data_IF_163603918410
#
_entry.id   IF_163603918410
#
_cell.length_a   1.000
_cell.length_b   1.000
_cell.length_c   1.000
_cell.angle_alpha   90.00
_cell.angle_beta   90.00
_cell.angle_gamma   90.00
#
_symmetry.space_group_name_H-M   'P 1'
#
loop_
_entity.id
_entity.type
_entity.pdbx_description
1 polymer ?
#
# COMPACT_ATOMS: atom_id res chain seq x y z
N UNK A 1 0.43 8.43 5.23
CA UNK A 1 1.21 8.04 5.37
C UNK A 1 1.76 9.15 6.52
N UNK A 2 2.65 8.62 7.94
CA UNK A 2 2.53 9.26 9.14
C UNK A 2 4.40 10.14 9.35
N UNK A 3 3.92 11.66 9.09
CA UNK A 3 5.11 12.11 9.41
C UNK A 3 5.70 11.75 10.67
N UNK A 4 5.34 11.72 11.85
CA UNK A 4 5.69 11.12 12.61
C UNK A 4 5.72 9.77 12.86
N UNK A 5 6.97 9.20 13.33
CA UNK A 5 6.94 7.86 13.90
C UNK A 5 6.92 7.35 15.13
N UNK A 6 6.10 6.14 15.91
CA UNK A 6 6.24 6.21 17.03
C UNK A 6 7.58 4.93 17.19
N UNK A 7 8.48 4.35 16.41
CA UNK A 7 9.43 3.95 16.20
C UNK A 7 10.27 4.50 16.63
N UNK A 8 11.18 4.17 17.84
CA UNK A 8 12.29 5.35 18.36
C UNK A 8 13.51 5.80 17.46
N UNK A 9 13.93 4.96 16.46
CA UNK A 9 15.11 5.61 15.70
C UNK A 9 14.65 5.54 14.37
N UNK A 10 13.29 6.32 13.91
CA UNK A 10 12.97 6.12 12.45
C UNK A 10 11.97 7.30 12.57
N UNK A 11 11.96 8.80 12.07
CA UNK A 11 11.18 9.79 11.99
C UNK A 11 9.86 9.18 11.17
N UNK A 12 9.85 8.64 10.29
CA UNK A 12 8.65 8.37 9.19
C UNK A 12 8.21 6.68 9.04
N UNK A 13 7.17 6.27 9.09
CA UNK A 13 7.10 4.74 8.63
C UNK A 13 6.17 4.98 7.17
N UNK A 14 6.37 4.06 5.87
CA UNK A 14 5.59 4.09 5.30
C UNK A 14 5.37 2.61 4.80
N UNK A 15 3.78 2.19 4.10
CA UNK A 15 3.74 0.66 4.23
C UNK A 15 4.22 0.55 2.29
N UNK A 16 4.90 -0.36 2.32
CA UNK A 16 5.20 -0.71 0.82
C UNK A 16 4.52 -1.62 0.07
N UNK A 17 3.14 -1.78 0.64
CA UNK A 17 2.37 -2.58 -0.16
C UNK A 17 1.20 -1.73 -0.30
N UNK A 18 1.67 -0.61 -0.41
CA UNK A 18 0.34 0.45 -1.08
C UNK A 18 0.33 0.47 -2.70
N UNK A 19 -0.71 0.56 -3.08
CA UNK A 19 -1.15 0.20 -4.48
C UNK A 19 -1.62 -1.02 -5.37
N UNK A 20 -1.66 -1.37 -6.73
CA UNK A 20 -2.01 -2.40 -7.40
C UNK A 20 -1.53 -2.09 -8.78
N UNK A 21 -0.73 -2.50 -9.34
CA UNK A 21 -0.22 -3.01 -10.71
C UNK A 21 -0.67 -3.44 -11.62
N UNK A 22 -1.77 -3.87 -12.80
CA UNK A 22 -1.76 -4.68 -13.31
C UNK A 22 -1.28 -5.32 -14.55
N UNK A 23 -0.42 -6.24 -13.94
CA UNK A 23 0.91 -6.87 -14.67
C UNK A 23 0.47 -8.29 -15.65
N UNK A 24 -0.74 -8.52 -15.18
CA UNK A 24 -1.32 -9.30 -16.37
C UNK A 24 -2.93 -9.99 -15.83
N UNK A 25 -3.50 -10.71 -17.10
CA UNK A 25 -4.97 -11.55 -17.21
C UNK A 25 -5.34 -11.81 -15.68
N UNK A 26 -4.51 -12.13 -14.76
CA UNK A 26 -4.83 -12.91 -13.41
C UNK A 26 -5.34 -11.41 -12.67
N UNK A 27 -4.89 -10.22 -13.20
CA UNK A 27 -5.62 -8.97 -11.67
C UNK A 27 -6.63 -8.72 -11.81
N UNK A 28 -7.48 -9.54 -12.64
CA UNK A 28 -9.07 -9.42 -13.22
C UNK A 28 -9.48 -9.87 -11.74
N UNK A 29 -10.35 -9.13 -11.11
CA UNK A 29 -10.91 -9.24 -9.69
C UNK A 29 -10.37 -9.87 -8.44
N UNK A 30 -8.08 -8.83 -8.70
CA UNK A 30 -8.12 -9.27 -7.48
C UNK A 30 -8.21 -8.48 -6.06
N UNK A 31 -8.25 -9.24 -5.36
CA UNK A 31 -8.80 -8.53 -3.52
C UNK A 31 -8.13 -7.68 -3.22
N UNK A 32 -6.91 -7.59 -3.82
CA UNK A 32 -5.47 -6.50 -3.60
C UNK A 32 -5.61 -5.17 -4.36
N UNK A 33 -6.57 -5.60 -5.44
CA UNK A 33 -6.98 -3.92 -6.35
C UNK A 33 -8.02 -3.34 -5.10
N UNK A 34 -9.03 -3.71 -4.65
CA UNK A 34 -10.08 -2.94 -3.80
C UNK A 34 -9.68 -2.79 -2.52
N UNK A 35 -8.56 -3.29 -2.41
CA UNK A 35 -7.82 -2.62 -0.89
C UNK A 35 -6.75 -1.63 -1.33
N UNK A 36 -6.12 -1.54 -2.52
CA UNK A 36 -5.31 -0.50 -3.12
C UNK A 36 -5.98 0.90 -3.20
N UNK A 37 -7.63 0.27 -3.67
CA UNK A 37 -8.56 1.62 -4.24
C UNK A 37 -8.67 2.45 -2.96
N UNK A 38 -8.62 1.80 -1.70
CA UNK A 38 -9.21 2.27 -0.61
C UNK A 38 -7.96 3.47 -0.40
N UNK A 39 -6.74 2.89 -0.56
CA UNK A 39 -5.75 4.35 -0.03
C UNK A 39 -5.20 5.18 -1.11
N UNK A 40 -5.46 5.28 -2.47
CA UNK A 40 -5.47 5.76 -3.55
C UNK A 40 -5.41 7.35 -3.05
#
# INVERSE_FOLDING_TARGET
MSEVSHIEWTDATWNPVTGCNKISQGCKHCYAERFAERFR
#
